data_IF_152706770111
#
_entry.id   IF_152706770111
#
_cell.length_a   1.000
_cell.length_b   1.000
_cell.length_c   1.000
_cell.angle_alpha   90.00
_cell.angle_beta   90.00
_cell.angle_gamma   90.00
#
_symmetry.space_group_name_H-M   'P 1'
#
loop_
_entity.id
_entity.type
_entity.pdbx_description
1 polymer ?
#
# COMPACT_ATOMS: atom_id res chain seq x y z
N UNK A 1 14.06 13.94 0.59
CA UNK A 1 13.92 13.24 2.44
C UNK A 1 13.11 12.24 2.38
N UNK A 2 13.38 10.54 2.06
CA UNK A 2 11.97 10.35 1.88
C UNK A 2 11.87 9.71 3.09
N UNK A 3 10.33 9.13 3.44
CA UNK A 3 10.55 8.53 4.72
C UNK A 3 10.32 7.01 4.72
N UNK A 4 10.74 6.45 6.11
CA UNK A 4 11.16 5.20 6.30
C UNK A 4 10.60 4.41 7.06
N UNK A 5 9.36 3.60 6.40
CA UNK A 5 8.52 2.92 7.18
C UNK A 5 8.70 1.17 7.05
N UNK A 6 9.97 1.08 6.50
CA UNK A 6 10.15 -0.23 6.09
C UNK A 6 9.83 -1.39 7.05
N UNK A 7 9.18 -2.52 6.79
CA UNK A 7 8.78 -3.37 8.14
C UNK A 7 7.93 -3.04 9.72
N UNK A 8 7.40 -1.38 9.37
CA UNK A 8 6.68 -1.00 10.52
C UNK A 8 5.32 -1.57 10.40
N UNK A 9 4.63 -1.83 11.84
CA UNK A 9 3.39 -2.01 11.86
C UNK A 9 2.65 -0.72 11.73
N UNK A 10 1.86 -0.44 10.59
CA UNK A 10 0.62 0.37 10.17
C UNK A 10 -0.57 0.02 10.13
N UNK A 11 -0.98 -1.14 10.79
CA UNK A 11 -2.51 -1.48 10.94
C UNK A 11 -3.19 -0.93 11.38
N UNK A 12 -4.65 -0.56 10.47
CA UNK A 12 -5.58 0.15 11.05
C UNK A 12 -4.68 1.83 10.73
N UNK A 13 -3.95 2.12 10.15
CA UNK A 13 -3.54 3.53 10.23
C UNK A 13 -4.36 4.63 9.59
N UNK A 14 -5.19 5.58 9.48
CA UNK A 14 -5.25 6.70 8.77
C UNK A 14 -4.26 7.57 8.24
N UNK A 15 -3.91 7.26 6.75
CA UNK A 15 -3.10 7.79 6.24
C UNK A 15 -3.09 8.68 4.94
N UNK A 16 -4.96 9.11 4.93
CA UNK A 16 -5.62 9.57 3.82
C UNK A 16 -5.13 10.74 3.90
N UNK A 17 -4.96 11.30 2.29
CA UNK A 17 -4.65 12.54 1.43
C UNK A 17 -2.31 12.42 1.96
N UNK A 18 -1.84 11.48 2.42
CA UNK A 18 -0.32 11.87 3.02
C UNK A 18 0.22 12.25 1.66
N UNK A 19 1.17 12.69 1.91
CA UNK A 19 2.05 12.83 0.73
C UNK A 19 2.91 12.11 1.46
N UNK A 20 2.95 10.53 0.78
CA UNK A 20 4.13 9.16 0.73
C UNK A 20 4.89 9.43 -0.37
N UNK A 21 5.04 10.03 -1.45
CA UNK A 21 6.08 10.50 -2.60
C UNK A 21 7.36 9.97 -2.00
N UNK A 22 7.88 8.41 -2.59
CA UNK A 22 9.06 7.84 -2.34
C UNK A 22 9.35 7.46 -1.25
N UNK A 23 8.39 6.96 -0.11
CA UNK A 23 8.30 6.41 1.05
C UNK A 23 9.07 4.81 0.61
N UNK A 24 9.56 4.52 1.47
CA UNK A 24 10.02 3.01 1.70
C UNK A 24 9.15 2.41 2.51
N UNK A 25 7.83 1.55 2.15
CA UNK A 25 6.94 0.68 2.68
C UNK A 25 7.40 -0.49 2.48
N UNK A 26 8.40 -1.02 2.28
CA UNK A 26 9.53 -2.16 1.99
C UNK A 26 8.57 -3.14 3.33
N UNK A 27 7.90 -4.22 2.69
CA UNK A 27 7.26 -5.49 4.07
C UNK A 27 6.85 -4.73 5.04
N UNK A 28 5.83 -3.17 5.27
CA UNK A 28 5.20 -2.73 6.30
C UNK A 28 3.97 -3.34 6.08
N UNK A 29 3.39 -3.58 7.51
CA UNK A 29 1.73 -3.84 7.63
C UNK A 29 1.25 -2.93 7.52
N UNK A 30 0.50 -2.68 6.68
CA UNK A 30 -0.51 -2.00 6.06
C UNK A 30 -2.13 -2.42 6.37
N UNK A 31 -2.22 -3.79 6.77
CA UNK A 31 -3.73 -4.12 7.10
C UNK A 31 -4.53 -3.42 7.33
N UNK A 32 -5.64 -3.26 6.93
CA UNK A 32 -6.93 -2.12 6.87
C UNK A 32 -6.72 -0.48 7.42
N UNK A 33 -5.65 -0.37 6.79
CA UNK A 33 -5.06 1.09 6.70
C UNK A 33 -5.51 1.77 5.96
N UNK A 34 -5.95 3.20 5.71
CA UNK A 34 -6.59 4.16 5.20
C UNK A 34 -5.78 4.65 4.38
N UNK A 35 -5.54 4.67 2.82
CA UNK A 35 -4.50 5.50 2.39
C UNK A 35 -5.52 5.94 1.28
N UNK A 36 -7.16 6.43 1.51
CA UNK A 36 -7.95 6.94 0.20
C UNK A 36 -7.39 8.38 0.19
N UNK A 37 -6.53 8.68 -1.12
CA UNK A 37 -5.93 9.68 -1.80
C UNK A 37 -4.69 9.96 -1.26
N UNK A 38 -4.13 9.34 -0.71
CA UNK A 38 -2.36 9.09 -0.37
C UNK A 38 -1.94 9.21 -1.97
N UNK A 39 -0.56 10.40 -1.88
CA UNK A 39 0.31 10.04 -3.11
C UNK A 39 1.41 9.11 -2.40
N UNK A 40 1.19 7.53 -3.15
CA UNK A 40 2.41 6.96 -3.22
C UNK A 40 3.07 6.71 -4.77
N UNK A 41 3.40 8.00 -5.00
CA UNK A 41 4.22 8.22 -6.35
C UNK A 41 5.72 7.79 -6.14
N UNK A 42 5.81 6.48 -6.84
CA UNK A 42 7.79 6.12 -6.54
C UNK A 42 7.63 5.35 -5.23
N UNK A 43 6.60 5.19 -4.28
CA UNK A 43 7.24 4.43 -2.97
C UNK A 43 7.30 2.98 -3.26
N UNK A 44 8.00 2.66 -2.52
CA UNK A 44 8.73 1.20 -2.50
C UNK A 44 7.59 0.10 -1.59
N UNK A 45 6.28 -0.54 -1.40
CA UNK A 45 5.53 -1.30 -1.14
C UNK A 45 6.20 -2.60 -1.33
N UNK A 46 7.55 -3.16 -1.86
CA UNK A 46 7.28 -4.56 -2.10
C UNK A 46 7.29 -5.30 -0.91
N UNK A 47 6.14 -6.40 -1.04
CA UNK A 47 6.19 -6.92 0.32
C UNK A 47 5.76 -6.74 1.13
N UNK A 48 4.46 -5.93 1.25
CA UNK A 48 3.80 -4.97 2.16
C UNK A 48 2.44 -5.61 2.37
N UNK A 49 1.91 -5.71 3.53
CA UNK A 49 0.73 -6.17 3.95
C UNK A 49 -0.58 -5.24 3.67
N UNK A 50 -0.91 -5.00 2.19
CA UNK A 50 -2.01 -4.27 1.94
C UNK A 50 -3.76 -4.66 2.77
N UNK A 51 -3.56 -6.04 2.94
CA UNK A 51 -4.64 -6.71 3.09
C UNK A 51 -5.88 -5.50 3.16
N UNK A 52 -7.13 -5.50 2.96
CA UNK A 52 -8.62 -4.94 3.72
C UNK A 52 -8.00 -3.35 3.57
N UNK A 53 -6.97 -2.79 2.60
CA UNK A 53 -6.75 -1.47 2.75
C UNK A 53 -7.50 -0.72 1.99
N UNK A 54 -7.83 0.41 2.04
CA UNK A 54 -8.51 1.34 1.17
C UNK A 54 -7.68 2.23 0.40
N UNK A 55 -7.41 2.02 -0.95
CA UNK A 55 -6.45 2.66 -1.91
C UNK A 55 -7.54 3.76 -2.73
N UNK A 56 -8.88 4.24 -2.29
CA UNK A 56 -9.60 4.98 -3.45
C UNK A 56 -9.02 6.10 -3.46
N UNK A 57 -8.74 6.31 -4.94
CA UNK A 57 -8.13 7.66 -5.13
C UNK A 57 -6.65 8.01 -4.77
N UNK A 58 -6.31 7.35 -4.16
CA UNK A 58 -4.80 6.85 -4.52
C UNK A 58 -3.79 6.73 -5.53
N UNK A 59 -2.94 7.61 -5.35
CA UNK A 59 -2.06 7.63 -6.91
C UNK A 59 -0.62 6.78 -6.01
N UNK A 60 -0.99 5.74 -7.48
CA UNK A 60 0.10 4.99 -7.23
C UNK A 60 1.40 4.39 -8.57
N UNK A 61 1.51 5.68 -9.47
CA UNK A 61 2.16 6.34 -10.42
C UNK A 61 3.87 5.46 -9.86
N UNK A 62 4.25 4.61 -10.72
CA UNK A 62 6.15 4.42 -10.56
C UNK A 62 5.50 3.74 -9.01
N UNK A 63 4.57 3.34 -7.98
CA UNK A 63 4.82 2.20 -7.09
C UNK A 63 5.13 0.87 -7.51
N UNK A 64 5.90 0.70 -6.28
CA UNK A 64 6.64 -1.03 -6.69
C UNK A 64 5.53 -1.77 -5.92
N UNK A 65 4.32 -2.20 -6.07
CA UNK A 65 3.68 -3.68 -5.72
C UNK A 65 3.86 -5.12 -5.46
N UNK A 66 5.75 -5.14 -5.66
CA UNK A 66 5.50 -6.84 -6.49
C UNK A 66 5.92 -7.68 -4.48
N UNK A 67 5.26 -8.51 -4.99
CA UNK A 67 4.56 -9.33 -3.46
C UNK A 67 4.19 -8.76 -2.71
N UNK A 68 3.52 -7.74 -2.71
CA UNK A 68 2.12 -7.07 -1.86
C UNK A 68 1.10 -8.06 -1.42
N UNK A 69 0.70 -7.89 -0.41
CA UNK A 69 -0.75 -8.71 -0.16
C UNK A 69 -1.88 -7.73 -0.90
N UNK A 70 -2.53 -7.84 -1.46
CA UNK A 70 -3.33 -6.85 -1.76
C UNK A 70 -5.02 -7.14 -1.89
N UNK A 71 -4.99 -8.57 -0.90
CA UNK A 71 -6.43 -9.45 -0.62
C UNK A 71 -7.42 -7.99 -0.61
N UNK A 72 -8.37 -8.13 -0.69
CA UNK A 72 -9.74 -7.12 -0.08
C UNK A 72 -9.42 -5.79 -0.10
N UNK A 73 -9.01 -5.29 -1.15
CA UNK A 73 -8.11 -3.90 -1.09
C UNK A 73 -9.42 -3.08 -1.94
N UNK A 74 -9.72 -2.30 -1.66
CA UNK A 74 -10.44 -1.04 -2.11
C UNK A 74 -10.34 -0.17 -3.25
N UNK A 75 -10.59 0.70 -4.33
CA UNK A 75 -9.88 1.37 -5.12
C UNK A 75 -9.30 1.19 -5.88
N UNK A 76 -8.64 -0.27 -6.16
CA UNK A 76 -7.39 -0.38 -7.11
C UNK A 76 -8.48 -0.23 -8.48
N UNK A 77 -7.77 -0.36 -10.09
CA UNK A 77 -8.27 0.18 -10.93
C UNK A 77 -8.78 -0.50 -11.42
N UNK A 78 -10.20 -0.94 -12.09
CA UNK A 78 -10.95 -1.96 -12.83
C UNK A 78 -10.10 -3.25 -13.13
N UNK A 79 -10.21 -4.46 -12.72
CA UNK A 79 -9.85 -5.66 -13.49
C UNK A 79 -8.41 -6.24 -13.05
N UNK A 80 -8.07 -5.57 -11.58
CA UNK A 80 -7.20 -5.96 -10.99
C UNK A 80 -7.85 -7.15 -10.17
N UNK A 81 -7.64 -8.12 -9.96
CA UNK A 81 -8.00 -9.35 -9.36
C UNK A 81 -6.69 -9.78 -8.98
N UNK A 82 -6.59 -9.39 -7.39
CA UNK A 82 -5.60 -9.62 -6.55
C UNK A 82 -5.17 -10.97 -6.40
N UNK A 83 -4.02 -11.42 -6.37
CA UNK A 83 -3.41 -13.00 -6.62
C UNK A 83 -4.04 -13.29 -5.03
N UNK A 84 -4.32 -14.83 -4.94
CA UNK A 84 -4.58 -15.72 -3.93
C UNK A 84 -3.43 -14.77 -2.48
N UNK A 85 -3.72 -14.53 -1.81
CA UNK A 85 -3.03 -14.44 -0.42
C UNK A 85 -1.74 -14.89 -0.84
N UNK A 86 -0.54 -14.88 -0.68
CA UNK A 86 0.50 -15.69 -0.79
C UNK A 86 0.25 -16.45 0.36
N UNK A 87 0.64 -17.98 0.22
CA UNK A 87 0.15 -18.79 1.56
C UNK A 87 2.03 -18.70 1.75
N UNK A 88 2.55 -18.27 2.89
CA UNK A 88 4.00 -18.37 3.55
C UNK A 88 3.71 -19.90 3.45
#
# INVERSE_FOLDING_TARGET
MTVDYSGQDLRGRNLANADLTGANMRGANLERATLAGANLTNADLTGADLSGCDLTGANLTGADLRRANLYGVVGLPDGYRPGPPGRA
#
